data_IF_611509666424
#
_entry.id   IF_611509666424
#
_cell.length_a   1.000
_cell.length_b   1.000
_cell.length_c   1.000
_cell.angle_alpha   90.00
_cell.angle_beta   90.00
_cell.angle_gamma   90.00
#
_symmetry.space_group_name_H-M   'P 1'
#
loop_
_entity.id
_entity.type
_entity.pdbx_description
1 polymer ?
#
# COMPACT_ATOMS: atom_id res chain seq x y z
N UNK A 1 -16.26 15.13 9.36
CA UNK A 1 -16.16 15.28 8.69
C UNK A 1 -15.36 14.38 7.26
N UNK A 2 -14.17 13.25 7.92
CA UNK A 2 -14.10 12.44 7.01
C UNK A 2 -15.00 11.37 6.15
N UNK A 3 -16.27 10.78 6.59
CA UNK A 3 -17.16 10.01 6.24
C UNK A 3 -18.06 10.96 5.63
N UNK A 4 -18.08 11.97 5.86
CA UNK A 4 -18.95 13.00 5.00
C UNK A 4 -18.52 13.30 3.68
N UNK A 5 -16.97 13.22 3.22
CA UNK A 5 -16.54 13.58 2.10
C UNK A 5 -15.88 12.34 1.68
N UNK A 6 -15.14 11.01 2.49
CA UNK A 6 -15.24 9.43 1.80
C UNK A 6 -15.84 8.96 1.18
N UNK A 7 -17.74 9.10 2.11
CA UNK A 7 -18.77 8.31 1.04
C UNK A 7 -18.62 8.89 -0.19
N UNK A 8 -18.96 10.58 -0.78
CA UNK A 8 -19.45 10.30 -1.99
C UNK A 8 -17.87 10.45 -2.66
N UNK A 9 -17.28 10.80 -2.22
CA UNK A 9 -15.80 10.20 -3.37
C UNK A 9 -15.49 8.93 -3.93
N UNK A 10 -16.42 7.71 -3.06
CA UNK A 10 -16.27 6.23 -3.16
C UNK A 10 -17.95 5.92 -4.42
N UNK A 11 -18.86 6.33 -3.83
CA UNK A 11 -19.53 6.34 -4.11
C UNK A 11 -21.14 7.55 -5.57
N UNK A 12 -20.11 8.52 -5.89
CA UNK A 12 -20.98 9.27 -6.71
C UNK A 12 -20.68 8.66 -7.84
N UNK A 13 -21.86 8.82 -8.60
CA UNK A 13 -22.18 8.20 -10.07
C UNK A 13 -21.13 8.96 -10.73
N UNK A 14 -20.61 9.81 -10.42
CA UNK A 14 -20.00 10.64 -11.67
C UNK A 14 -18.14 10.76 -11.62
N UNK A 15 -17.52 9.92 -12.23
CA UNK A 15 -16.09 9.62 -12.24
C UNK A 15 -15.39 11.02 -11.29
N UNK A 16 -15.61 12.00 -12.24
CA UNK A 16 -15.26 14.06 -12.29
C UNK A 16 -15.56 13.65 -10.50
N UNK A 17 -16.93 13.65 -10.37
CA UNK A 17 -17.12 14.25 -8.86
C UNK A 17 -16.40 13.48 -7.83
N UNK A 18 -16.68 11.86 -7.83
CA UNK A 18 -15.80 11.26 -7.15
C UNK A 18 -13.69 11.48 -6.66
N UNK A 19 -13.46 11.61 -8.23
CA UNK A 19 -11.97 12.53 -8.06
C UNK A 19 -11.60 13.79 -7.56
N UNK A 20 -12.41 14.44 -7.75
CA UNK A 20 -12.68 16.03 -7.00
C UNK A 20 -12.93 15.94 -5.62
N UNK A 21 -13.87 15.25 -5.13
CA UNK A 21 -13.65 15.06 -3.65
C UNK A 21 -12.46 14.00 -3.06
N UNK A 22 -12.05 12.90 -3.56
CA UNK A 22 -10.71 12.25 -3.13
C UNK A 22 -9.38 13.40 -3.29
N UNK A 23 -9.72 14.12 -4.18
CA UNK A 23 -8.22 15.17 -4.31
C UNK A 23 -8.62 16.02 -2.85
N UNK A 24 -9.66 16.55 -3.14
CA UNK A 24 -10.16 17.47 -1.81
C UNK A 24 -9.99 16.83 -0.10
N UNK A 25 -10.32 15.33 0.09
CA UNK A 25 -10.37 14.43 1.52
C UNK A 25 -8.60 14.64 1.27
N UNK A 26 -7.63 14.69 -0.06
CA UNK A 26 -6.39 14.12 0.14
C UNK A 26 -5.71 15.70 1.06
N UNK A 27 -6.14 16.98 -0.20
CA UNK A 27 -5.59 18.12 0.94
C UNK A 27 -6.07 18.46 1.91
N UNK A 28 -7.46 18.32 2.72
CA UNK A 28 -7.75 18.28 3.72
C UNK A 28 -6.34 17.48 5.11
N UNK A 29 -6.29 15.87 4.75
CA UNK A 29 -5.57 15.37 4.93
C UNK A 29 -3.81 15.72 4.94
N UNK A 30 -3.37 16.29 4.15
CA UNK A 30 -1.87 16.76 4.10
C UNK A 30 -2.51 17.95 4.78
N UNK A 31 -3.05 18.74 5.37
CA UNK A 31 -3.33 19.91 6.20
C UNK A 31 -3.31 19.76 7.40
N UNK A 32 -3.35 18.82 7.57
CA UNK A 32 -3.66 18.42 9.30
C UNK A 32 -2.43 18.23 9.85
N UNK A 33 -1.74 18.00 11.14
CA UNK A 33 -0.60 17.69 11.39
C UNK A 33 -0.71 16.21 11.44
N UNK A 34 0.34 15.87 11.22
CA UNK A 34 0.77 14.50 11.26
C UNK A 34 0.43 13.22 12.15
N UNK A 35 0.18 13.27 13.28
CA UNK A 35 -0.66 12.35 14.02
C UNK A 35 -2.25 12.16 13.64
N UNK A 36 -2.59 13.48 13.18
CA UNK A 36 -3.93 13.11 12.59
C UNK A 36 -4.44 12.83 11.70
N UNK A 37 -3.22 13.21 10.59
CA UNK A 37 -2.88 12.74 9.22
C UNK A 37 -3.10 10.64 9.41
N UNK A 38 -1.94 10.57 10.24
CA UNK A 38 -1.79 8.79 10.50
C UNK A 38 -2.60 8.26 10.67
N UNK A 39 -3.93 8.87 11.91
CA UNK A 39 -5.12 8.39 12.31
C UNK A 39 -6.07 7.94 10.90
N UNK A 40 -6.27 9.17 10.88
CA UNK A 40 -7.54 9.07 9.14
C UNK A 40 -6.83 8.75 7.99
N UNK A 41 -5.57 8.60 7.68
CA UNK A 41 -4.99 7.66 6.83
C UNK A 41 -5.47 5.36 7.00
N UNK A 42 -4.86 5.30 7.74
CA UNK A 42 -5.44 4.26 8.76
C UNK A 42 -6.69 3.95 8.52
N UNK A 43 -7.66 4.51 8.90
CA UNK A 43 -8.98 4.24 9.28
C UNK A 43 -9.53 4.31 7.75
N UNK A 44 -8.98 5.29 6.91
CA UNK A 44 -9.45 4.71 5.69
C UNK A 44 -9.16 3.66 5.03
N UNK A 45 -7.48 3.15 5.09
CA UNK A 45 -6.89 2.07 4.40
C UNK A 45 -7.76 0.86 5.52
N UNK A 46 -8.06 0.51 6.10
CA UNK A 46 -8.39 -0.57 7.05
C UNK A 46 -9.65 -1.03 5.76
N UNK A 47 -9.64 -2.15 6.77
CA UNK A 47 -11.22 -3.20 6.61
C UNK A 47 -12.55 -2.14 7.15
N UNK A 48 -12.83 -1.39 7.79
CA UNK A 48 -13.59 -0.56 8.49
C UNK A 48 -13.96 0.54 8.02
N UNK A 49 -13.29 0.62 6.57
CA UNK A 49 -14.24 1.58 5.57
C UNK A 49 -14.73 0.69 4.54
N UNK A 50 -15.89 0.75 4.42
CA UNK A 50 -16.84 -0.05 3.82
C UNK A 50 -16.20 -0.23 1.85
N UNK A 51 -15.58 1.00 1.81
CA UNK A 51 -15.28 1.14 0.45
C UNK A 51 -14.00 0.61 -0.53
N UNK A 52 -13.78 -0.63 -0.72
CA UNK A 52 -12.51 -0.94 -1.48
C UNK A 52 -11.69 0.28 -2.13
N UNK A 53 -12.13 0.65 -3.42
CA UNK A 53 -11.59 2.08 -4.19
C UNK A 53 -10.91 2.53 -2.96
N UNK A 54 -11.56 3.36 -1.80
CA UNK A 54 -11.15 3.92 -0.84
C UNK A 54 -9.67 3.37 -0.14
N UNK A 55 -10.25 2.38 0.09
CA UNK A 55 -9.19 1.29 1.20
C UNK A 55 -7.68 1.37 -0.05
N UNK A 56 -7.62 1.35 -1.55
CA UNK A 56 -6.46 1.55 -1.78
C UNK A 56 -6.21 2.93 -2.45
N UNK A 57 -7.06 3.58 -2.53
CA UNK A 57 -6.35 4.97 -2.37
C UNK A 57 -6.39 5.47 -1.10
N UNK A 58 -6.25 5.31 -0.35
CA UNK A 58 -5.82 5.45 0.71
C UNK A 58 -4.68 4.82 1.31
N UNK A 59 -3.76 4.08 0.67
CA UNK A 59 -2.52 3.25 0.56
C UNK A 59 -1.73 4.02 -0.22
N UNK A 60 -2.37 4.38 -1.73
CA UNK A 60 -1.61 5.96 -2.41
C UNK A 60 -1.25 6.58 -1.62
N UNK A 61 -2.50 7.30 -1.37
CA UNK A 61 -2.08 8.19 0.14
C UNK A 61 -1.38 8.25 0.89
N UNK A 62 -1.04 7.50 1.56
CA UNK A 62 -0.18 6.57 2.93
C UNK A 62 1.47 6.80 2.56
N UNK A 63 1.84 6.44 1.05
CA UNK A 63 2.74 6.36 0.29
C UNK A 63 2.99 7.86 -0.03
N UNK A 64 2.97 8.86 -0.28
CA UNK A 64 2.88 10.50 -0.28
C UNK A 64 3.17 10.81 0.91
N UNK A 65 2.49 10.63 1.57
CA UNK A 65 2.80 11.13 3.43
C UNK A 65 4.16 10.74 3.50
N UNK A 66 4.15 9.18 3.41
CA UNK A 66 5.81 8.70 3.68
C UNK A 66 7.13 9.83 3.10
N UNK A 67 6.46 9.57 1.88
CA UNK A 67 7.52 10.50 0.56
C UNK A 67 8.09 11.91 1.18
N UNK A 68 6.43 12.59 1.58
CA UNK A 68 6.84 14.10 2.52
C UNK A 68 7.53 14.04 4.00
N UNK A 69 7.26 12.53 4.61
CA UNK A 69 8.03 12.49 5.87
C UNK A 69 9.33 12.44 6.08
N UNK A 70 9.84 11.85 4.82
CA UNK A 70 11.53 11.51 4.64
C UNK A 70 12.48 12.35 3.88
N UNK A 71 11.43 13.40 3.21
CA UNK A 71 11.91 14.73 2.52
C UNK A 71 11.93 15.84 3.83
N UNK A 72 11.07 15.74 5.06
CA UNK A 72 11.50 17.26 5.84
C UNK A 72 12.60 16.96 6.59
N UNK A 73 13.63 18.17 6.56
CA UNK A 73 14.73 18.08 7.34
C UNK A 73 14.71 17.86 8.73
N UNK A 74 15.89 16.94 9.53
CA UNK A 74 15.81 16.16 10.74
C UNK A 74 15.12 17.16 12.00
N UNK A 75 14.81 18.21 11.84
CA UNK A 75 13.42 18.56 13.01
C UNK A 75 12.01 17.43 13.06
N UNK A 76 11.68 16.97 12.52
CA UNK A 76 10.77 16.40 12.63
C UNK A 76 10.96 14.66 12.96
N UNK A 77 11.71 14.62 14.24
CA UNK A 77 11.98 13.46 15.04
C UNK A 77 10.90 12.63 15.42
N UNK A 78 9.62 13.00 15.30
CA UNK A 78 8.20 12.82 16.15
C UNK A 78 7.01 12.44 14.67
N UNK A 79 7.65 12.48 13.48
CA UNK A 79 6.86 12.04 12.32
C UNK A 79 6.40 10.99 12.39
N UNK A 80 4.93 10.04 12.70
CA UNK A 80 4.70 9.02 12.78
C UNK A 80 4.86 7.94 11.65
N UNK A 81 5.01 8.51 10.33
CA UNK A 81 4.97 8.26 8.78
C UNK A 81 6.61 7.75 8.39
N UNK A 82 7.81 8.43 9.31
CA UNK A 82 9.06 7.86 9.16
C UNK A 82 9.75 7.37 10.68
N UNK A 83 8.54 6.91 11.21
CA UNK A 83 9.34 5.64 12.72
C UNK A 83 8.55 3.99 12.85
N UNK A 84 9.14 3.20 13.59
CA UNK A 84 8.95 2.00 13.51
C UNK A 84 7.16 2.50 13.51
N UNK A 85 6.37 2.67 14.19
CA UNK A 85 4.97 3.17 14.68
C UNK A 85 4.07 3.09 13.55
N UNK A 86 4.71 3.43 12.07
CA UNK A 86 3.97 3.38 10.93
C UNK A 86 3.46 1.59 10.58
N UNK A 87 5.12 0.72 10.67
CA UNK A 87 4.67 -0.51 10.62
C UNK A 87 3.79 -1.45 11.16
N UNK A 88 3.99 -0.82 12.46
CA UNK A 88 3.21 -1.56 13.85
C UNK A 88 1.97 -0.75 13.78
N UNK A 89 1.43 -0.37 13.46
CA UNK A 89 0.07 0.25 13.42
C UNK A 89 -0.61 -0.10 11.39
N UNK A 90 0.20 -0.22 10.43
CA UNK A 90 -0.16 -0.04 9.13
C UNK A 90 -0.21 -2.07 8.96
N UNK A 91 0.61 -2.57 10.17
CA UNK A 91 0.74 -4.23 9.69
C UNK A 91 -0.37 -5.07 9.12
N UNK A 92 -1.62 -5.01 9.87
CA UNK A 92 -2.87 -5.56 9.95
C UNK A 92 -3.41 -5.08 8.29
N UNK A 93 -3.46 -3.94 7.80
CA UNK A 93 -4.02 -3.34 6.85
C UNK A 93 -2.91 -3.75 5.60
N UNK A 94 -1.60 -3.43 5.71
CA UNK A 94 -0.53 -3.81 4.20
C UNK A 94 -0.50 -5.50 4.10
N UNK A 95 -0.39 -5.96 5.33
CA UNK A 95 -0.14 -7.68 4.86
C UNK A 95 -1.33 -8.63 4.88
N UNK A 96 -2.34 -8.43 4.67
CA UNK A 96 -3.97 -9.13 5.39
C UNK A 96 -4.37 -8.60 3.88
N UNK A 97 -4.70 -9.57 3.21
CA UNK A 97 -5.85 -9.72 2.15
C UNK A 97 -6.16 -10.87 1.50
N UNK A 98 -7.55 -11.29 1.52
CA UNK A 98 -8.15 -12.41 0.98
C UNK A 98 -7.51 -13.10 -0.32
N UNK A 99 -6.76 -12.64 -1.29
CA UNK A 99 -6.24 -12.98 -2.10
C UNK A 99 -4.51 -13.66 -1.87
N UNK A 100 -3.82 -13.38 -0.66
CA UNK A 100 -2.66 -13.78 0.06
C UNK A 100 -3.14 -14.75 0.71
N UNK A 101 -4.12 -14.63 1.46
CA UNK A 101 -4.53 -15.98 1.99
C UNK A 101 -5.37 -17.40 1.78
N UNK A 102 -5.43 -17.16 0.06
CA UNK A 102 -6.16 -17.70 -1.15
C UNK A 102 -7.62 -18.25 -0.48
N UNK A 103 -8.16 -16.91 0.31
CA UNK A 103 -9.53 -17.34 0.53
C UNK A 103 -10.56 -17.07 -0.80
N UNK A 104 -10.03 -16.98 -2.16
CA UNK A 104 -10.53 -16.61 -2.83
C UNK A 104 -10.96 -18.55 -3.36
N UNK A 105 -12.42 -18.58 -4.14
CA UNK A 105 -12.25 -20.21 -4.80
C UNK A 105 -11.53 -20.48 -5.98
N UNK A 106 -10.38 -19.48 -6.31
CA UNK A 106 -9.87 -19.72 -7.67
C UNK A 106 -9.78 -18.59 -8.50
N UNK A 107 -8.91 -18.59 -9.42
CA UNK A 107 -8.71 -17.38 -10.51
C UNK A 107 -9.67 -16.55 -10.97
N UNK A 108 -10.87 -17.11 -10.96
CA UNK A 108 -12.26 -16.55 -11.27
C UNK A 108 -13.20 -15.63 -10.48
N UNK A 109 -12.44 -15.65 -9.30
CA UNK A 109 -12.78 -15.31 -8.37
C UNK A 109 -12.53 -13.69 -7.89
N UNK A 110 -11.30 -13.86 -8.37
CA UNK A 110 -10.10 -12.72 -7.99
C UNK A 110 -10.76 -11.13 -8.08
N UNK A 111 -11.43 -10.15 -7.43
CA UNK A 111 -11.35 -8.85 -6.78
C UNK A 111 -10.69 -8.08 -7.53
N UNK A 112 -10.66 -7.27 -9.02
CA UNK A 112 -10.18 -6.57 -9.59
C UNK A 112 -9.35 -5.63 -8.58
N UNK A 113 -10.53 -4.59 -7.88
CA UNK A 113 -9.96 -4.08 -6.85
C UNK A 113 -9.57 -3.95 -5.59
N UNK A 114 -9.37 -5.38 -5.38
CA UNK A 114 -8.02 -5.86 -4.53
C UNK A 114 -6.87 -6.34 -4.88
N UNK A 115 -6.97 -6.60 -6.10
CA UNK A 115 -5.88 -6.65 -7.22
C UNK A 115 -5.08 -5.38 -7.34
N UNK A 116 -5.81 -3.95 -7.43
CA UNK A 116 -5.31 -2.76 -7.52
C UNK A 116 -4.94 -2.53 -6.27
N UNK A 117 -5.47 -2.86 -4.92
CA UNK A 117 -4.73 -2.47 -3.58
C UNK A 117 -3.85 -2.92 -3.64
N UNK A 118 -3.44 -4.34 -3.89
CA UNK A 118 -2.01 -4.76 -3.44
C UNK A 118 -1.17 -4.44 -4.90
N UNK A 119 -1.39 -3.80 -5.85
CA UNK A 119 -0.56 -3.09 -6.38
C UNK A 119 -0.06 -1.93 -5.88
N UNK A 120 -1.28 -0.84 -4.93
CA UNK A 120 -0.59 -0.42 -4.08
C UNK A 120 0.16 0.05 -2.85
N UNK A 121 -0.16 -1.02 -2.45
CA UNK A 121 1.12 -1.83 -1.86
C UNK A 121 2.46 -1.90 -1.77
N UNK A 122 2.78 -2.51 -3.34
CA UNK A 122 4.37 -3.21 -3.62
C UNK A 122 4.07 -1.72 -4.04
N UNK A 123 3.90 -0.70 -4.17
CA UNK A 123 4.29 0.79 -4.31
C UNK A 123 4.45 1.46 -3.76
N UNK A 124 3.75 0.92 -2.29
CA UNK A 124 4.07 1.97 -0.57
C UNK A 124 5.51 0.95 -0.14
N UNK A 125 5.72 -0.65 -0.69
CA UNK A 125 7.11 -0.59 0.14
C UNK A 125 8.05 -0.41 -0.83
N UNK A 126 8.15 -0.43 -2.18
CA UNK A 126 9.12 -0.11 -2.64
C UNK A 126 9.54 1.42 -2.07
N UNK A 127 7.98 2.54 -2.48
CA UNK A 127 8.79 3.66 -1.93
C UNK A 127 9.36 3.47 -0.41
N UNK A 128 8.71 2.95 0.49
CA UNK A 128 9.72 2.66 1.31
C UNK A 128 10.54 2.23 2.01
N UNK A 129 11.25 1.40 1.39
CA UNK A 129 12.43 0.74 1.39
C UNK A 129 13.64 1.86 0.44
N UNK A 130 13.34 2.40 -0.71
CA UNK A 130 14.24 3.44 -1.28
C UNK A 130 14.29 4.82 -0.60
N UNK A 131 13.39 4.93 0.38
CA UNK A 131 13.74 6.36 1.65
C UNK A 131 13.99 6.25 2.53
N UNK A 132 13.41 5.00 3.69
CA UNK A 132 14.23 4.50 4.92
C UNK A 132 15.60 4.24 4.65
N UNK A 133 16.60 5.29 4.54
CA UNK A 133 18.01 4.70 3.96
C UNK A 133 18.78 4.57 5.32
N UNK A 134 18.22 5.08 6.44
CA UNK A 134 18.63 4.87 8.03
C UNK A 134 17.52 4.04 8.53
N UNK A 135 17.07 2.97 8.15
CA UNK A 135 15.82 2.49 8.59
C UNK A 135 15.25 2.91 9.88
N UNK A 136 14.59 3.98 9.84
CA UNK A 136 13.95 4.96 11.20
C UNK A 136 12.77 3.53 11.40
N UNK A 137 11.86 3.16 10.37
CA UNK A 137 10.83 2.55 10.29
C UNK A 137 10.84 0.71 10.35
N UNK A 138 12.20 0.49 10.24
CA UNK A 138 12.37 -1.06 10.55
C UNK A 138 12.31 -1.93 9.56
N UNK A 139 11.39 -1.61 8.47
CA UNK A 139 11.40 -2.45 7.10
C UNK A 139 12.67 -2.79 6.39
N UNK A 140 14.12 -2.05 6.53
CA UNK A 140 14.94 -2.98 6.34
C UNK A 140 15.98 -4.31 7.38
N UNK A 141 14.89 -4.06 8.59
CA UNK A 141 15.49 -5.14 9.77
C UNK A 141 15.79 -6.33 8.52
N UNK A 142 16.62 -7.61 9.26
CA UNK A 142 16.51 -8.53 8.57
C UNK A 142 15.11 -9.22 8.90
N UNK A 143 14.11 -8.96 9.97
CA UNK A 143 12.79 -9.39 10.25
C UNK A 143 12.07 -8.88 9.60
N UNK A 144 12.07 -7.50 9.04
CA UNK A 144 11.22 -6.87 8.10
C UNK A 144 11.12 -7.27 6.93
N UNK A 145 12.62 -7.31 6.13
CA UNK A 145 12.70 -7.80 4.44
C UNK A 145 12.09 -9.13 4.62
N UNK A 146 12.51 -10.29 5.74
CA UNK A 146 12.23 -11.60 5.48
C UNK A 146 10.34 -11.50 5.65
N UNK A 147 10.11 -10.62 6.83
CA UNK A 147 8.44 -10.40 6.84
C UNK A 147 7.73 -10.05 5.20
N UNK A 148 7.83 -9.37 4.80
CA UNK A 148 7.48 -8.44 3.50
C UNK A 148 7.75 -9.66 2.20
N UNK A 149 8.51 -10.76 2.24
CA UNK A 149 9.26 -11.66 1.49
C UNK A 149 8.28 -12.80 1.66
N UNK A 150 8.04 -13.40 3.13
CA UNK A 150 6.92 -14.24 3.30
C UNK A 150 5.89 -14.21 3.06
N UNK A 151 4.89 -12.59 3.36
CA UNK A 151 3.83 -12.22 3.33
C UNK A 151 2.94 -11.52 1.83
N UNK A 152 4.10 -11.45 1.52
CA UNK A 152 3.90 -10.38 0.14
C UNK A 152 4.09 -10.93 -0.89
N UNK A 153 5.65 -11.07 -1.20
CA UNK A 153 6.17 -11.36 -2.85
C UNK A 153 6.31 -12.49 -3.05
N UNK A 154 6.83 -13.69 -1.93
CA UNK A 154 6.59 -15.02 -2.41
C UNK A 154 5.01 -15.51 -2.91
N UNK A 155 4.22 -14.69 -1.85
CA UNK A 155 2.78 -15.64 -2.37
C UNK A 155 2.00 -14.73 -3.90
N UNK A 156 2.41 -13.44 -4.40
CA UNK A 156 1.80 -12.95 -5.28
C UNK A 156 2.54 -13.16 -6.07
N UNK A 157 3.98 -13.78 -6.43
CA UNK A 157 5.00 -14.49 -7.12
C UNK A 157 3.94 -15.77 -7.62
N UNK A 158 3.73 -16.20 -6.88
CA UNK A 158 2.94 -17.75 -6.65
C UNK A 158 1.58 -17.28 -7.77
N UNK A 159 0.97 -16.36 -7.27
CA UNK A 159 -0.58 -16.12 -7.63
C UNK A 159 -0.32 -15.35 -8.99
N UNK A 160 0.85 -14.81 -9.51
CA UNK A 160 1.25 -13.95 -10.55
C UNK A 160 1.33 -15.02 -12.01
N UNK A 161 1.97 -16.29 -11.50
CA UNK A 161 2.71 -16.76 -12.23
C UNK A 161 1.45 -17.79 -12.62
N UNK A 162 0.75 -18.38 -11.51
CA UNK A 162 -0.94 -18.73 -12.23
C UNK A 162 -1.36 -17.94 -12.72
N UNK A 163 -2.07 -16.98 -12.49
CA UNK A 163 -2.70 -15.86 -13.06
C UNK A 163 -2.42 -15.87 -14.68
N UNK A 164 -1.17 -15.61 -15.18
CA UNK A 164 -0.50 -14.97 -16.48
C UNK A 164 -0.72 -16.97 -17.11
N UNK A 165 -0.83 -17.67 -16.50
CA UNK A 165 -1.26 -18.97 -17.48
C UNK A 165 -2.40 -19.39 -17.96
N UNK A 166 -3.79 -18.82 -16.74
CA UNK A 166 -5.00 -19.34 -16.57
C UNK A 166 -6.09 -18.20 -16.85
N UNK A 167 -5.70 -16.56 -16.43
CA UNK A 167 -7.16 -15.66 -17.03
C UNK A 167 -6.49 -15.33 -18.34
N UNK A 168 -7.95 -15.00 -18.80
CA UNK A 168 -8.21 -14.60 -20.08
C UNK A 168 -8.72 -13.10 -19.99
N UNK A 169 -8.93 -12.62 -18.64
CA UNK A 169 -9.42 -11.13 -18.33
C UNK A 169 -8.20 -10.36 -18.61
N UNK A 170 -8.00 -9.41 -19.69
CA UNK A 170 -7.09 -8.37 -19.70
C UNK A 170 -7.10 -7.09 -18.64
N UNK A 171 -7.81 -7.05 -17.83
CA UNK A 171 -7.84 -6.31 -16.76
C UNK A 171 -6.72 -6.93 -15.44
N UNK A 172 -7.04 -8.36 -15.40
CA UNK A 172 -6.34 -8.97 -14.61
C UNK A 172 -4.78 -9.22 -15.05
N UNK A 173 -5.16 -9.76 -16.08
CA UNK A 173 -3.60 -9.47 -16.95
C UNK A 173 -2.69 -8.39 -16.67
N UNK A 174 -2.76 -6.92 -16.91
CA UNK A 174 -2.84 -5.65 -16.70
C UNK A 174 -2.05 -5.37 -15.52
N UNK A 175 -2.52 -5.87 -14.66
CA UNK A 175 -2.48 -6.10 -13.02
C UNK A 175 -1.53 -6.94 -12.64
N UNK A 176 -1.63 -8.08 -13.09
CA UNK A 176 -0.70 -9.22 -12.90
C UNK A 176 1.32 -8.50 -13.77
N UNK A 177 0.88 -8.18 -14.58
CA UNK A 177 2.20 -7.49 -15.29
C UNK A 177 2.58 -6.78 -14.03
N UNK A 178 1.63 -5.73 -13.79
CA UNK A 178 2.09 -4.27 -13.10
C UNK A 178 2.91 -5.03 -11.65
N UNK A 179 2.14 -6.19 -11.54
CA UNK A 179 2.45 -6.88 -9.96
C UNK A 179 4.30 -7.16 -10.36
N UNK A 180 4.57 -8.10 -11.14
CA UNK A 180 5.40 -8.66 -11.94
C UNK A 180 6.45 -7.48 -11.44
N UNK A 181 6.47 -6.66 -12.57
CA UNK A 181 7.59 -5.66 -12.75
C UNK A 181 8.10 -5.08 -11.44
N UNK A 182 7.24 -5.03 -10.05
CA UNK A 182 6.97 -4.15 -8.92
C UNK A 182 7.67 -5.04 -7.69
N UNK A 183 7.29 -6.43 -8.00
CA UNK A 183 7.97 -7.45 -6.70
C UNK A 183 9.60 -7.45 -7.55
N UNK A 184 9.91 -7.53 -8.87
CA UNK A 184 11.59 -7.64 -9.43
C UNK A 184 11.93 -6.63 -8.98
N UNK A 185 11.62 -5.19 -8.63
CA UNK A 185 12.47 -4.39 -8.17
C UNK A 185 12.12 -4.21 -6.37
N UNK A 186 11.41 -4.99 -5.90
CA UNK A 186 11.56 -5.04 -4.61
C UNK A 186 12.45 -5.80 -3.88
N UNK A 187 12.97 -7.14 -5.00
CA UNK A 187 13.61 -7.89 -4.81
C UNK A 187 15.42 -7.64 -4.71
N UNK A 188 15.25 -6.45 -6.26
CA UNK A 188 16.65 -6.18 -6.06
C UNK A 188 16.90 -5.38 -4.71
N UNK A 189 15.88 -4.68 -4.45
CA UNK A 189 16.56 -4.20 -3.44
C UNK A 189 16.52 -4.44 -1.76
N UNK A 190 15.77 -5.42 -1.29
CA UNK A 190 15.88 -6.32 -0.62
C UNK A 190 17.08 -7.19 -0.88
N UNK A 191 17.68 -7.72 -1.62
CA UNK A 191 18.83 -8.65 -1.78
C UNK A 191 20.36 -7.17 -1.78
N UNK A 192 19.97 -5.81 -2.17
CA UNK A 192 21.05 -5.11 -2.34
C UNK A 192 20.90 -4.50 -0.67
N UNK A 193 19.73 -4.73 0.37
CA UNK A 193 20.02 -4.23 1.58
C UNK A 193 20.65 -5.64 2.35
N UNK A 194 20.94 -6.59 2.07
CA UNK A 194 21.15 -7.80 2.83
C UNK A 194 22.36 -7.80 2.67
N UNK A 195 23.20 -7.18 0.91
CA UNK A 195 24.80 -7.17 0.97
C UNK A 195 25.43 -6.35 1.63
N UNK A 196 24.26 -5.74 1.96
CA UNK A 196 25.35 -4.36 2.92
C UNK A 196 25.40 -4.54 4.32
N UNK A 197 24.44 -5.84 4.72
CA UNK A 197 24.49 -5.87 6.29
C UNK A 197 25.45 -7.36 6.90
N UNK A 198 26.28 -8.02 5.70
CA UNK A 198 27.42 -8.75 5.45
C UNK A 198 28.85 -7.76 5.49
#
# INVERSE_FOLDING_TARGET
MIPIVSTPASTDPDSKSRSVLFNLLTQMILKVQPVHAFKFVRDLASEECPYLNMRSSAIGLLRRLVVRAFNRSLQAEDDPFASRLLLEEYKPILFQSPILEKKEAGPESIDAQEMNRLVEILGFFYVLLARDKNNLTGVRDTKGTQELRDRIVGPLKAISSELESTSEDPSVLFSVRSISVSLERIEEMVSGIEDRSI
#
